data_IF_113725693396
#
_entry.id   IF_113725693396
#
_cell.length_a   1.000
_cell.length_b   1.000
_cell.length_c   1.000
_cell.angle_alpha   90.00
_cell.angle_beta   90.00
_cell.angle_gamma   90.00
#
_symmetry.space_group_name_H-M   'P 1'
#
loop_
_entity.id
_entity.type
_entity.pdbx_description
1 polymer ?
#
# COMPACT_ATOMS: atom_id res chain seq x y z
N UNK A 1 8.31 -4.96 4.83
CA UNK A 1 7.01 -4.86 5.77
C UNK A 1 6.28 -5.77 4.57
N UNK A 2 5.33 -6.11 6.29
CA UNK A 2 4.17 -7.47 5.39
C UNK A 2 2.39 -6.36 6.10
N UNK A 3 2.17 -7.12 4.76
CA UNK A 3 0.20 -6.51 4.93
C UNK A 3 -0.09 -8.33 4.83
N UNK A 4 -0.90 -8.30 5.98
CA UNK A 4 -1.92 -9.47 5.89
C UNK A 4 -3.44 -8.78 6.07
N UNK A 5 -4.26 -9.92 5.11
CA UNK A 5 -5.60 -9.12 4.80
C UNK A 5 -6.32 -10.82 5.00
N UNK A 6 -7.12 -10.65 5.58
CA UNK A 6 -8.01 -11.87 6.13
C UNK A 6 -9.53 -11.66 5.20
N UNK A 7 -10.35 -12.62 4.53
CA UNK A 7 -11.51 -12.68 4.18
C UNK A 7 -12.54 -12.36 4.61
N UNK A 8 -13.18 -11.62 4.57
CA UNK A 8 -14.28 -11.27 5.73
C UNK A 8 -15.77 -11.98 4.83
N UNK A 9 -17.01 -12.77 5.12
CA UNK A 9 -17.96 -13.60 4.27
C UNK A 9 -18.78 -12.54 4.09
N UNK A 10 -18.82 -11.17 4.69
CA UNK A 10 -19.54 -9.95 4.19
C UNK A 10 -18.91 -8.83 3.84
N UNK A 11 -19.60 -7.70 2.96
CA UNK A 11 -19.24 -6.89 2.34
C UNK A 11 -18.96 -5.72 3.43
N UNK A 12 -18.31 -5.96 4.38
CA UNK A 12 -17.60 -5.18 5.58
C UNK A 12 -15.92 -4.72 5.18
N UNK A 13 -15.68 -3.64 6.22
CA UNK A 13 -14.35 -3.28 5.64
C UNK A 13 -13.82 -4.51 5.73
N UNK A 14 -12.68 -4.30 5.42
CA UNK A 14 -11.65 -5.69 5.70
C UNK A 14 -10.17 -4.74 6.54
N UNK A 15 -9.73 -5.21 7.66
CA UNK A 15 -9.11 -4.93 8.38
C UNK A 15 -7.49 -5.29 8.20
N UNK A 16 -6.59 -4.27 7.59
CA UNK A 16 -5.01 -4.80 6.98
C UNK A 16 -4.03 -5.04 8.35
N UNK A 17 -3.78 -6.12 8.56
CA UNK A 17 -2.27 -6.08 9.41
C UNK A 17 -1.31 -5.61 8.81
N UNK A 18 -0.17 -4.70 9.26
CA UNK A 18 0.82 -4.27 9.02
C UNK A 18 1.69 -4.29 9.79
N UNK A 19 2.77 -5.04 9.35
CA UNK A 19 4.18 -5.69 9.85
C UNK A 19 5.32 -4.81 9.52
N UNK A 20 5.67 -3.48 9.99
CA UNK A 20 7.09 -2.64 9.55
C UNK A 20 8.11 -3.05 9.88
N UNK A 21 8.78 -2.62 8.79
CA UNK A 21 10.30 -3.30 9.09
C UNK A 21 11.15 -2.73 10.50
N UNK A 22 10.43 -2.54 11.24
CA UNK A 22 11.30 -1.78 12.63
C UNK A 22 10.37 -2.44 13.92
N UNK A 23 9.28 -3.20 13.25
CA UNK A 23 8.80 -4.32 13.95
C UNK A 23 7.25 -3.72 15.04
N UNK A 24 7.21 -2.66 14.93
CA UNK A 24 5.28 -1.81 14.78
C UNK A 24 4.82 -2.80 14.06
N UNK A 25 3.53 -2.86 14.84
CA UNK A 25 2.35 -3.54 13.93
C UNK A 25 1.26 -2.70 14.11
N UNK A 26 0.72 -2.13 13.26
CA UNK A 26 -0.66 -1.65 13.15
C UNK A 26 -2.19 -2.25 12.02
N UNK A 27 -3.05 -1.98 12.70
CA UNK A 27 -4.28 -2.68 11.76
C UNK A 27 -4.28 -1.46 11.06
N UNK A 28 -5.11 -1.25 9.30
CA UNK A 28 -5.57 -0.17 9.14
C UNK A 28 -7.00 -0.60 8.73
N UNK A 29 -7.88 0.41 8.80
CA UNK A 29 -9.26 -0.23 8.55
C UNK A 29 -9.57 0.48 7.03
N UNK A 30 -9.53 -0.52 6.04
CA UNK A 30 -9.29 0.03 4.77
C UNK A 30 -11.18 0.46 4.63
N UNK A 31 -11.22 -0.08 3.33
CA UNK A 31 -12.23 0.21 2.54
C UNK A 31 -12.65 -1.33 1.49
N UNK A 32 -14.06 -1.94 1.45
CA UNK A 32 -14.19 -3.28 0.17
C UNK A 32 -14.60 -4.26 1.53
N UNK A 33 -14.25 -5.28 0.69
CA UNK A 33 -14.77 -6.64 1.72
C UNK A 33 -15.39 -7.88 0.66
N UNK A 34 -16.05 -8.70 1.22
CA UNK A 34 -16.52 -9.72 0.58
C UNK A 34 -15.85 -9.97 -0.40
N UNK A 35 -16.36 -10.66 -1.70
CA UNK A 35 -15.51 -11.46 -2.89
C UNK A 35 -15.15 -9.97 -3.63
N UNK A 36 -15.04 -8.56 -3.42
CA UNK A 36 -14.37 -7.58 -4.46
C UNK A 36 -13.28 -7.36 -3.16
N UNK A 37 -12.18 -7.11 -4.60
CA UNK A 37 -10.77 -7.22 -4.04
C UNK A 37 -10.86 -5.48 -3.12
N UNK A 38 -10.12 -5.68 -1.71
CA UNK A 38 -9.86 -4.47 -0.18
C UNK A 38 -9.57 -3.10 -1.36
N UNK A 39 -9.62 -2.12 -1.01
CA UNK A 39 -8.40 -0.98 -1.44
C UNK A 39 -7.91 -1.02 -1.48
N UNK A 40 -7.17 -1.85 -0.20
CA UNK A 40 -5.93 -1.14 0.67
C UNK A 40 -5.19 -2.18 0.13
N UNK A 41 -6.12 -3.75 -0.70
CA UNK A 41 -5.09 -4.24 -1.35
C UNK A 41 -4.79 -3.79 -2.82
N UNK A 42 -5.59 -3.00 -3.88
CA UNK A 42 -5.66 -2.63 -4.65
C UNK A 42 -4.39 -1.90 -4.76
N UNK A 43 -4.15 -0.94 -3.65
CA UNK A 43 -3.27 0.11 -3.37
C UNK A 43 -2.08 -0.49 -3.44
N UNK A 44 -2.02 -2.20 -2.67
CA UNK A 44 -0.46 -2.84 -2.46
C UNK A 44 -0.63 -3.42 -3.82
N UNK A 45 -1.17 -3.55 -4.59
CA UNK A 45 -0.77 -4.34 -6.16
C UNK A 45 -0.60 -3.47 -7.12
N UNK A 46 -1.32 -2.20 -7.28
CA UNK A 46 -0.90 -1.11 -8.26
C UNK A 46 0.65 -0.42 -8.11
N UNK A 47 0.49 0.23 -6.44
CA UNK A 47 2.27 0.48 -6.07
C UNK A 47 2.82 -0.20 -6.35
N UNK A 48 3.01 -1.56 -6.77
CA UNK A 48 3.85 -2.28 -6.80
C UNK A 48 4.16 -2.50 -8.09
N UNK A 49 2.83 -2.87 -8.88
CA UNK A 49 3.43 -2.73 -10.56
C UNK A 49 3.71 -1.47 -11.18
N UNK A 50 3.69 -0.73 -10.93
CA UNK A 50 3.97 1.22 -11.10
C UNK A 50 4.96 1.52 -10.15
N UNK A 51 6.01 1.09 -9.93
CA UNK A 51 6.84 1.41 -8.28
C UNK A 51 6.78 2.50 -7.94
N UNK A 52 5.83 2.84 -7.62
CA UNK A 52 5.07 3.85 -6.20
C UNK A 52 5.68 3.87 -5.11
N UNK A 53 6.62 3.99 -5.39
CA UNK A 53 7.43 3.80 -3.79
C UNK A 53 6.89 4.92 -2.68
N UNK A 54 6.64 6.10 -2.71
CA UNK A 54 6.09 7.30 -2.36
C UNK A 54 4.52 7.09 -2.15
N UNK A 55 4.11 5.72 -2.03
CA UNK A 55 2.22 6.29 -2.34
C UNK A 55 2.17 5.55 -1.34
N UNK A 56 0.72 5.12 -0.67
CA UNK A 56 0.10 4.66 0.10
C UNK A 56 1.20 3.61 1.39
N UNK A 57 1.24 2.95 0.29
CA UNK A 57 2.40 1.92 1.49
C UNK A 57 3.79 2.60 1.33
N UNK A 58 4.08 3.04 0.92
CA UNK A 58 5.77 3.21 0.68
C UNK A 58 5.77 4.19 2.19
N UNK A 59 4.72 5.54 2.24
CA UNK A 59 4.45 6.04 3.29
C UNK A 59 4.51 5.22 4.26
N UNK A 60 3.31 4.06 4.78
CA UNK A 60 3.25 2.98 5.61
C UNK A 60 4.89 2.63 6.12
N UNK A 61 5.59 2.43 5.34
CA UNK A 61 6.92 1.48 5.56
C UNK A 61 7.68 2.31 6.31
N UNK A 62 7.83 3.78 5.35
CA UNK A 62 8.52 5.04 5.78
C UNK A 62 8.40 5.43 7.46
N UNK A 63 6.94 5.18 8.15
CA UNK A 63 6.63 5.44 8.98
C UNK A 63 5.63 6.51 9.50
N UNK A 64 4.72 6.82 8.19
CA UNK A 64 3.23 7.79 7.82
C UNK A 64 2.57 6.99 8.25
N UNK A 65 1.84 7.46 9.95
CA UNK A 65 0.16 6.92 10.15
C UNK A 65 -0.69 7.51 9.90
N UNK A 66 -1.67 6.80 9.22
CA UNK A 66 -3.18 7.09 8.54
C UNK A 66 -4.22 7.35 10.23
N UNK A 67 -4.52 7.87 10.16
CA UNK A 67 -6.09 8.40 10.49
C UNK A 67 -7.04 6.90 11.07
N UNK A 68 -7.38 5.90 9.82
CA UNK A 68 -7.69 4.77 9.48
C UNK A 68 -6.51 4.15 10.25
N UNK A 69 -5.77 3.83 10.77
CA UNK A 69 -4.10 3.02 11.26
C UNK A 69 -4.68 2.75 13.12
N UNK A 70 -4.57 1.91 13.41
CA UNK A 70 -4.24 1.71 15.24
C UNK A 70 -3.45 0.61 15.26
N UNK A 71 -2.16 1.40 16.70
CA UNK A 71 -1.69 0.27 16.87
C UNK A 71 -2.03 -0.96 17.74
N UNK A 72 -1.55 -1.92 17.27
CA UNK A 72 -1.73 -3.00 17.82
C UNK A 72 -0.60 -3.57 18.65
N UNK A 73 0.99 -3.06 18.42
CA UNK A 73 1.54 -4.18 19.19
C UNK A 73 3.26 -3.75 18.74
N UNK A 74 4.84 -3.56 19.41
CA UNK A 74 5.92 -3.60 19.11
C UNK A 74 5.42 -1.93 19.95
N UNK A 75 7.12 -1.70 19.71
CA UNK A 75 7.69 0.02 20.42
C UNK A 75 7.67 0.86 19.38
N UNK A 76 6.73 1.74 19.68
CA UNK A 76 6.44 3.15 18.50
C UNK A 76 7.64 3.89 19.04
N UNK A 77 8.29 4.26 18.10
CA UNK A 77 9.51 5.28 18.11
C UNK A 77 9.50 6.36 18.97
N UNK A 78 10.57 6.77 19.48
CA UNK A 78 10.29 8.18 20.15
C UNK A 78 10.19 9.54 18.89
N UNK A 79 9.18 10.27 18.94
CA UNK A 79 8.72 11.50 17.52
C UNK A 79 8.42 10.82 15.97
N UNK A 80 7.60 9.40 16.12
CA UNK A 80 6.76 8.89 15.20
C UNK A 80 5.55 9.67 15.15
N UNK A 81 4.91 10.58 15.74
CA UNK A 81 3.80 11.79 15.18
C UNK A 81 4.45 12.33 14.71
N UNK A 82 5.40 13.31 14.57
CA UNK A 82 5.71 14.28 14.33
C UNK A 82 6.80 13.73 12.71
N UNK A 83 7.32 13.03 13.10
CA UNK A 83 8.12 12.03 11.58
C UNK A 83 6.79 11.86 10.89
N UNK A 84 6.07 11.46 11.14
CA UNK A 84 4.72 10.83 10.40
C UNK A 84 3.92 12.19 9.92
N UNK A 85 3.85 13.08 10.19
CA UNK A 85 3.24 14.88 9.59
C UNK A 85 3.98 15.41 9.06
N UNK A 86 5.53 15.07 9.17
CA UNK A 86 6.16 15.57 8.25
C UNK A 86 6.47 15.01 6.98
N UNK A 87 6.57 13.65 6.74
CA UNK A 87 6.14 12.85 5.70
C UNK A 87 5.06 13.18 5.06
N UNK A 88 3.82 12.80 5.65
CA UNK A 88 2.65 13.61 4.74
C UNK A 88 2.63 14.75 3.86
N UNK A 89 3.53 16.05 5.10
CA UNK A 89 3.59 16.90 4.36
C UNK A 89 4.29 16.98 2.98
N UNK A 90 5.11 16.19 3.08
CA UNK A 90 6.56 15.63 2.19
C UNK A 90 6.01 15.17 0.91
N UNK A 91 5.00 14.13 1.02
CA UNK A 91 4.61 13.03 0.35
C UNK A 91 3.10 13.46 -0.30
N UNK A 92 2.63 14.43 0.07
CA UNK A 92 0.76 14.57 -0.42
C UNK A 92 0.96 14.45 -1.46
N UNK A 93 1.39 15.24 -2.80
CA UNK A 93 1.48 15.05 -4.06
C UNK A 93 1.44 13.52 -4.60
N UNK A 94 2.19 12.85 -4.34
CA UNK A 94 2.71 11.77 -4.18
C UNK A 94 1.69 10.42 -3.66
N UNK A 95 1.15 10.68 -3.17
CA UNK A 95 0.21 10.57 -2.63
C UNK A 95 -1.65 9.96 -3.24
N UNK A 96 -1.62 11.40 -3.56
CA UNK A 96 -2.58 11.93 -4.33
C UNK A 96 -2.23 11.37 -5.86
N UNK A 97 -1.09 11.62 -6.09
CA UNK A 97 -1.36 10.90 -7.82
C UNK A 97 -1.59 9.67 -7.40
N UNK A 98 -0.64 8.48 -6.52
CA UNK A 98 -1.02 6.88 -6.67
C UNK A 98 -2.32 6.88 -5.80
N UNK A 99 -3.51 7.16 -5.20
CA UNK A 99 -4.82 7.46 -5.27
C UNK A 99 -5.75 7.55 -6.41
N UNK A 100 -4.99 8.80 -7.32
CA UNK A 100 -5.37 8.86 -8.78
C UNK A 100 -5.37 7.25 -9.44
N UNK A 101 -3.84 7.10 -9.87
CA UNK A 101 -3.34 5.98 -10.27
C UNK A 101 -4.16 4.86 -9.88
N UNK A 102 -3.98 4.47 -8.31
CA UNK A 102 -5.20 3.17 -7.75
C UNK A 102 -6.15 3.05 -8.29
N UNK A 103 -7.11 4.29 -8.02
CA UNK A 103 -8.79 4.56 -9.05
C UNK A 103 -8.87 4.27 -10.37
N UNK A 104 -7.86 5.07 -11.15
CA UNK A 104 -7.95 4.61 -12.51
C UNK A 104 -8.03 3.33 -13.25
N UNK A 105 -6.93 2.78 -12.15
CA UNK A 105 -6.44 1.35 -12.68
C UNK A 105 -7.46 -0.24 -12.38
N UNK A 106 -8.05 0.87 -11.11
CA UNK A 106 -8.69 -0.12 -10.59
C UNK A 106 -10.46 0.04 -11.37
N UNK A 107 -10.94 0.87 -11.77
CA UNK A 107 -11.85 1.08 -12.90
C UNK A 107 -11.60 0.50 -13.59
N UNK A 108 -10.49 0.54 -14.48
CA UNK A 108 -10.10 -0.34 -15.70
C UNK A 108 -9.96 -2.00 -15.72
N UNK A 109 -9.53 -2.40 -14.58
CA UNK A 109 -9.82 -3.89 -14.27
C UNK A 109 -11.40 -4.25 -13.98
N UNK A 110 -12.12 -3.66 -13.62
CA UNK A 110 -13.54 -3.75 -13.37
C UNK A 110 -13.83 -3.79 -15.11
N UNK A 111 -13.57 -3.17 -15.79
CA UNK A 111 -14.09 -3.14 -17.21
C UNK A 111 -14.81 -1.57 -17.45
N UNK A 112 -14.80 -0.95 -16.47
CA UNK A 112 -15.25 1.01 -16.63
C UNK A 112 -14.91 1.19 -17.86
N UNK A 113 -15.71 2.10 -18.77
CA UNK A 113 -15.29 2.72 -19.89
C UNK A 113 -14.37 4.24 -18.66
N UNK A 114 -13.07 4.36 -19.07
CA UNK A 114 -12.29 5.47 -18.58
C UNK A 114 -12.43 6.56 -19.64
N UNK A 115 -12.32 8.07 -20.11
CA UNK A 115 -12.35 9.02 -20.48
C UNK A 115 -10.28 8.97 -20.90
N UNK A 116 -10.30 8.55 -22.23
CA UNK A 116 -8.49 8.60 -22.45
C UNK A 116 -7.89 9.79 -22.14
N UNK A 117 -8.45 10.86 -21.60
CA UNK A 117 -7.69 12.27 -21.05
C UNK A 117 -7.54 11.54 -19.79
N UNK A 118 -8.22 11.35 -19.04
CA UNK A 118 -7.42 10.63 -17.34
C UNK A 118 -6.75 9.16 -17.39
N UNK A 119 -6.77 8.93 -18.61
CA UNK A 119 -5.85 7.69 -18.78
C UNK A 119 -4.14 8.57 -18.78
N UNK A 120 -4.32 9.57 -19.93
CA UNK A 120 -3.45 10.59 -20.58
C UNK A 120 -2.69 11.20 -18.97
N UNK A 121 -3.52 11.84 -18.51
CA UNK A 121 -3.02 12.38 -17.04
C UNK A 121 -2.58 11.76 -15.60
N UNK A 122 -2.42 10.25 -15.66
CA UNK A 122 -1.88 9.34 -13.95
C UNK A 122 0.08 9.53 -15.24
N UNK A 123 -0.05 10.22 -16.38
CA UNK A 123 1.37 10.53 -16.69
C UNK A 123 2.56 8.81 -16.86
N UNK A 124 1.80 7.92 -16.95
CA UNK A 124 2.17 6.85 -16.67
C UNK A 124 2.05 6.16 -18.38
N UNK A 125 2.70 5.35 -19.26
CA UNK A 125 3.05 4.93 -19.80
C UNK A 125 1.77 3.96 -20.22
N UNK A 126 0.56 3.61 -21.45
CA UNK A 126 -0.19 3.00 -21.55
C UNK A 126 -0.21 1.30 -21.25
N UNK A 127 1.28 0.87 -21.43
CA UNK A 127 1.39 -0.76 -21.29
C UNK A 127 1.91 -0.47 -19.87
N UNK A 128 2.12 0.24 -19.15
CA UNK A 128 2.42 -0.67 -17.82
C UNK A 128 1.31 -0.25 -17.14
N UNK A 129 0.32 0.85 -17.34
CA UNK A 129 -1.16 0.79 -17.18
C UNK A 129 -1.90 -0.13 -17.21
N UNK A 130 -1.88 -1.10 -18.34
CA UNK A 130 -2.46 -2.42 -19.10
C UNK A 130 -2.17 -3.21 -18.07
N UNK A 131 -0.28 -3.74 -17.76
CA UNK A 131 0.37 -4.18 -17.14
C UNK A 131 -0.12 -4.69 -15.86
N UNK A 132 -0.51 -3.15 -15.14
CA UNK A 132 -1.19 -2.78 -14.01
C UNK A 132 -2.40 -3.56 -13.84
N UNK A 133 -3.32 -3.04 -14.83
CA UNK A 133 -5.17 -3.50 -14.73
C UNK A 133 -4.62 -5.38 -14.55
N UNK A 134 -3.98 -5.99 -15.51
CA UNK A 134 -3.74 -7.74 -15.47
C UNK A 134 -3.38 -7.54 -14.13
N UNK A 135 -2.18 -6.91 -13.38
CA UNK A 135 -1.96 -7.32 -11.88
C UNK A 135 -3.33 -7.52 -10.99
N UNK A 136 -4.09 -6.38 -11.12
CA UNK A 136 -5.65 -6.28 -10.46
C UNK A 136 -6.70 -6.95 -10.36
N UNK A 137 -6.75 -7.63 -12.18
CA UNK A 137 -7.15 -8.57 -12.31
C UNK A 137 -6.69 -9.85 -11.52
N UNK A 138 -5.80 -10.53 -11.96
CA UNK A 138 -5.33 -11.62 -10.95
C UNK A 138 -5.29 -11.35 -9.54
N UNK A 139 -5.39 -10.75 -8.72
CA UNK A 139 -5.45 -10.50 -7.57
C UNK A 139 -6.84 -10.53 -7.35
N UNK A 140 -7.87 -9.97 -7.41
CA UNK A 140 -9.11 -9.95 -7.86
C UNK A 140 -9.68 -11.58 -7.78
N UNK A 141 -9.24 -11.89 -8.81
CA UNK A 141 -9.87 -13.98 -9.27
C UNK A 141 -9.34 -14.57 -7.79
N UNK A 142 -7.87 -14.15 -7.51
CA UNK A 142 -7.59 -14.48 -6.35
C UNK A 142 -7.61 -14.33 -4.86
N UNK A 143 -8.30 -13.44 -4.19
CA UNK A 143 -9.03 -13.14 -3.70
C UNK A 143 -10.47 -13.64 -3.62
N UNK A 144 -11.03 -13.73 -4.59
CA UNK A 144 -12.68 -13.97 -4.75
C UNK A 144 -12.42 -15.60 -4.86
N UNK A 145 -11.41 -16.45 -4.99
CA UNK A 145 -11.13 -17.65 -4.49
C UNK A 145 -10.81 -17.98 -3.45
N UNK A 146 -10.06 -16.99 -2.55
CA UNK A 146 -9.67 -17.43 -1.21
C UNK A 146 -11.05 -17.57 -0.17
N UNK A 147 -10.94 -19.05 0.07
CA UNK A 147 -11.96 -18.97 1.61
C UNK A 147 -12.28 -18.11 2.33
N UNK A 148 -13.07 -17.99 3.33
CA UNK A 148 -13.23 -16.89 3.98
C UNK A 148 -12.87 -17.41 5.34
N UNK A 149 -12.53 -16.68 6.24
CA UNK A 149 -11.16 -16.51 7.24
C UNK A 149 -9.91 -16.97 6.68
N UNK A 150 -9.70 -16.94 5.83
CA UNK A 150 -8.12 -17.67 5.01
C UNK A 150 -7.61 -16.06 5.06
N UNK A 151 -6.37 -15.97 4.74
CA UNK A 151 -5.77 -15.03 5.05
C UNK A 151 -4.45 -14.77 4.11
N UNK A 152 -4.85 -13.58 2.98
CA UNK A 152 -3.15 -13.34 2.46
C UNK A 152 -2.28 -12.54 2.61
N UNK A 153 -1.03 -12.74 2.94
CA UNK A 153 0.41 -12.17 3.06
C UNK A 153 0.72 -11.81 1.71
N UNK A 154 1.08 -10.64 2.03
CA UNK A 154 1.49 -9.82 0.84
C UNK A 154 2.62 -8.85 1.19
N UNK A 155 3.97 -8.74 0.32
CA UNK A 155 5.38 -8.45 0.53
C UNK A 155 5.23 -7.04 0.29
N UNK A 156 5.27 -5.98 0.89
CA UNK A 156 6.04 -4.88 0.42
C UNK A 156 7.48 -4.47 0.33
N UNK A 157 7.91 -4.37 -1.19
CA UNK A 157 9.47 -4.35 -1.64
C UNK A 157 10.23 -3.47 -0.11
N UNK A 158 11.13 -3.50 0.25
CA UNK A 158 12.39 -2.85 0.91
C UNK A 158 12.40 -1.20 -0.02
N UNK A 159 12.42 -0.19 0.53
CA UNK A 159 12.77 1.04 -0.16
C UNK A 159 14.42 0.86 -0.40
N UNK A 160 14.34 0.34 -1.57
CA UNK A 160 15.69 0.85 -2.62
C UNK A 160 16.35 1.40 -2.21
N UNK A 161 16.43 2.55 -1.26
CA UNK A 161 17.48 3.60 -0.85
C UNK A 161 17.02 3.72 0.95
N UNK A 162 18.25 2.95 1.45
CA UNK A 162 19.02 3.76 2.55
C UNK A 162 20.43 3.32 2.75
N UNK A 163 21.07 3.00 2.22
CA UNK A 163 22.78 2.64 3.01
C UNK A 163 22.24 2.55 4.14
N UNK A 164 22.51 1.44 4.79
CA UNK A 164 22.67 1.61 6.85
C UNK A 164 23.91 2.19 6.42
N UNK A 165 23.79 3.52 7.28
CA UNK A 165 25.10 3.83 7.72
C UNK A 165 25.19 3.15 8.81
N UNK A 166 26.83 2.28 8.71
CA UNK A 166 27.08 1.58 9.57
C UNK A 166 27.70 2.45 10.65
N UNK A 167 27.27 2.49 12.54
CA UNK A 167 28.15 3.03 13.23
C UNK A 167 29.67 3.23 12.68
N UNK A 168 30.62 4.09 12.39
CA UNK A 168 31.92 3.90 12.40
C UNK A 168 32.53 3.38 13.96
N UNK A 169 33.00 2.27 14.17
CA UNK A 169 34.19 2.22 15.56
C UNK A 169 35.10 3.10 15.04
N UNK A 170 34.96 4.17 16.03
CA UNK A 170 36.52 4.55 15.99
C UNK A 170 37.32 4.28 17.03
N UNK A 171 38.40 3.52 16.46
CA UNK A 171 39.74 3.18 17.09
C UNK A 171 40.54 4.34 18.07
N UNK A 172 40.31 4.03 19.48
CA UNK A 172 41.35 4.93 20.71
C UNK A 172 42.70 4.33 19.68
N UNK A 173 43.21 5.93 19.59
CA UNK A 173 44.72 5.35 19.68
C UNK A 173 45.15 6.89 20.95
#
# INVERSE_FOLDING_TARGET
MWMTFERMPDRRPVETLVERDDGVVFAMRGAGGGADLPHDLVHAVVETALPLADGVWGCVADGVLWGSMRHVSGRRPPHSAEKSDRLKQQRRDAVMRAENVADLVGRLARGEQVPGHLVAAAGVPRERIDAAVEAVRDAARRWAALPVGERWVVEWPPSRERPRSRPGRTRLR
#
